data_IF_485961228346
#
_entry.id   IF_485961228346
#
_cell.length_a   1.000
_cell.length_b   1.000
_cell.length_c   1.000
_cell.angle_alpha   90.00
_cell.angle_beta   90.00
_cell.angle_gamma   90.00
#
_symmetry.space_group_name_H-M   'P 1'
#
loop_
_entity.id
_entity.type
_entity.pdbx_description
1 polymer ?
#
# COMPACT_ATOMS: atom_id res chain seq x y z
N UNK A 1 12.54 10.89 5.76
CA UNK A 1 13.55 12.07 5.13
C UNK A 1 13.01 12.84 3.90
N UNK A 2 12.58 13.63 3.78
CA UNK A 2 12.34 14.76 2.81
C UNK A 2 13.16 15.03 1.38
N UNK A 3 12.35 15.47 0.78
CA UNK A 3 12.47 15.64 -0.77
C UNK A 3 11.94 16.40 -1.54
N UNK A 4 12.70 16.69 -3.04
CA UNK A 4 11.35 17.24 -3.82
C UNK A 4 11.29 16.56 -4.61
N UNK A 5 9.56 16.46 -4.79
CA UNK A 5 8.92 15.12 -6.04
C UNK A 5 8.40 16.10 -6.99
N UNK A 6 8.16 16.24 -8.30
CA UNK A 6 7.56 17.68 -8.79
C UNK A 6 7.54 18.64 -8.55
N UNK A 7 7.94 19.26 -8.06
CA UNK A 7 7.95 20.14 -7.09
C UNK A 7 7.51 20.41 -5.73
N UNK A 8 7.15 19.63 -5.69
CA UNK A 8 6.15 19.18 -4.09
C UNK A 8 7.68 18.75 -3.13
N UNK A 9 7.07 19.16 -1.96
CA UNK A 9 7.82 18.62 -0.40
C UNK A 9 7.50 17.04 -0.61
N UNK A 10 7.73 15.93 -0.67
CA UNK A 10 7.74 14.75 -0.39
C UNK A 10 8.05 14.23 1.07
N UNK A 11 7.49 13.53 1.82
CA UNK A 11 8.15 12.68 2.81
C UNK A 11 7.91 11.43 2.68
N UNK A 12 9.18 10.62 3.55
CA UNK A 12 9.48 9.10 3.36
C UNK A 12 10.00 8.67 4.33
N UNK A 13 9.57 7.70 5.06
CA UNK A 13 9.96 7.67 6.22
C UNK A 13 10.74 6.38 5.79
N UNK A 14 11.96 5.99 6.54
CA UNK A 14 13.28 5.99 6.04
C UNK A 14 13.39 4.38 7.10
N UNK A 15 12.62 4.07 7.88
CA UNK A 15 12.88 3.05 8.81
C UNK A 15 13.82 3.60 10.18
N UNK A 16 14.67 4.79 10.12
CA UNK A 16 15.51 5.47 10.89
C UNK A 16 16.60 5.32 10.53
N UNK A 17 17.10 4.76 9.10
CA UNK A 17 18.54 4.83 8.96
C UNK A 17 18.63 6.06 7.44
N UNK A 18 19.31 6.60 7.10
CA UNK A 18 19.76 7.52 6.16
C UNK A 18 19.81 6.55 5.19
N UNK A 19 19.83 7.28 3.77
CA UNK A 19 19.93 6.78 2.39
C UNK A 19 20.67 6.69 2.03
N UNK A 20 21.44 5.31 1.49
CA UNK A 20 22.74 5.00 1.25
C UNK A 20 22.54 4.18 -0.17
N UNK A 21 23.02 4.64 -1.33
CA UNK A 21 23.09 4.38 -2.60
C UNK A 21 23.12 3.55 -3.25
N UNK A 22 24.35 2.53 -2.10
CA UNK A 22 24.92 0.96 -2.19
C UNK A 22 23.86 0.10 -1.80
N UNK A 23 22.71 0.51 -1.37
CA UNK A 23 21.75 -0.77 -0.68
C UNK A 23 20.61 -1.10 -1.96
N UNK A 24 20.15 -1.99 -2.00
CA UNK A 24 18.93 -1.97 -2.84
C UNK A 24 17.68 -1.27 -2.17
N UNK A 25 16.83 -0.64 -3.18
CA UNK A 25 15.94 0.07 -2.13
C UNK A 25 14.59 -0.86 -2.20
N UNK A 26 13.63 -0.12 -1.21
CA UNK A 26 11.81 -0.54 -1.41
C UNK A 26 11.05 0.63 -0.94
N UNK A 27 10.26 0.65 -2.05
CA UNK A 27 9.15 1.72 -1.82
C UNK A 27 7.84 1.22 -0.85
N UNK A 28 7.70 1.63 -0.48
CA UNK A 28 6.32 1.37 0.63
C UNK A 28 5.20 1.71 0.20
N UNK A 29 3.96 1.70 -0.43
CA UNK A 29 2.98 2.61 -1.34
C UNK A 29 1.48 2.17 0.34
N UNK A 30 1.16 3.39 0.99
CA UNK A 30 -0.39 3.08 1.57
C UNK A 30 -1.20 3.09 0.83
N UNK A 31 -2.56 2.23 1.87
CA UNK A 31 -3.56 3.04 0.96
C UNK A 31 -4.43 3.50 1.20
N UNK A 32 -6.09 3.47 1.25
CA UNK A 32 -7.17 4.70 0.98
C UNK A 32 -6.86 4.91 2.57
N UNK A 33 -6.70 6.85 2.59
CA UNK A 33 -6.95 6.78 4.32
C UNK A 33 -5.88 6.42 5.01
N UNK A 34 -4.57 6.03 5.05
CA UNK A 34 -3.34 5.77 5.10
C UNK A 34 -2.41 6.60 5.31
N UNK A 35 -1.10 6.50 5.99
CA UNK A 35 -0.21 7.15 5.73
C UNK A 35 1.45 5.71 6.23
N UNK A 36 2.71 6.35 5.89
CA UNK A 36 3.77 5.96 5.87
C UNK A 36 3.85 4.55 7.44
N UNK A 37 3.12 5.28 8.50
CA UNK A 37 3.32 4.97 9.75
C UNK A 37 2.46 3.19 9.59
N UNK A 38 1.61 3.04 8.55
CA UNK A 38 1.14 1.23 8.33
C UNK A 38 2.07 0.45 8.03
N UNK A 39 3.24 1.13 7.84
CA UNK A 39 4.43 -0.19 7.37
C UNK A 39 5.27 0.35 8.71
N UNK A 40 4.99 0.55 9.61
CA UNK A 40 6.10 1.39 10.71
C UNK A 40 6.93 -0.31 11.16
N UNK A 41 6.69 -1.87 11.05
CA UNK A 41 7.19 -3.03 11.44
C UNK A 41 8.24 -3.32 10.48
N UNK A 42 7.63 -3.20 9.35
CA UNK A 42 7.98 -4.05 8.39
C UNK A 42 9.28 -2.97 7.27
N UNK A 43 9.34 -1.49 7.49
CA UNK A 43 10.35 -0.60 7.18
C UNK A 43 11.70 -0.57 8.11
N UNK A 44 11.10 -0.67 9.34
CA UNK A 44 12.44 -0.38 10.30
C UNK A 44 12.97 -2.24 10.20
N UNK A 45 12.07 -3.24 10.63
CA UNK A 45 13.26 -4.58 9.61
C UNK A 45 13.80 -4.00 8.71
N UNK A 46 13.36 -4.09 8.08
CA UNK A 46 14.14 -4.13 6.23
C UNK A 46 15.31 -2.85 6.42
N UNK A 47 15.05 -1.66 6.81
CA UNK A 47 16.20 -0.66 7.03
C UNK A 47 17.38 -1.08 7.90
N UNK A 48 17.00 -2.31 8.75
CA UNK A 48 17.98 -2.61 9.47
C UNK A 48 18.47 -3.68 9.36
N UNK A 49 18.12 -4.30 7.76
CA UNK A 49 18.58 -5.23 7.27
C UNK A 49 19.05 -5.45 6.00
N UNK A 50 19.83 -4.01 5.50
CA UNK A 50 20.61 -3.98 4.19
C UNK A 50 19.87 -3.10 2.92
N UNK A 51 18.42 -2.76 3.21
CA UNK A 51 17.31 -2.00 2.52
C UNK A 51 17.36 -0.56 2.81
N UNK A 52 17.51 0.24 1.67
CA UNK A 52 16.70 1.53 1.32
C UNK A 52 15.47 1.57 1.41
N UNK A 53 14.79 1.94 2.63
CA UNK A 53 13.02 2.36 2.82
C UNK A 53 13.04 3.83 2.43
N UNK A 54 11.73 3.51 1.62
CA UNK A 54 10.87 4.61 1.49
C UNK A 54 9.15 4.32 1.46
N UNK A 55 8.97 4.12 2.88
CA UNK A 55 7.58 4.22 3.13
C UNK A 55 7.05 5.65 2.84
N UNK A 56 6.36 6.17 1.91
CA UNK A 56 5.95 7.32 1.43
C UNK A 56 4.66 8.16 2.15
N UNK A 57 4.83 9.03 2.32
CA UNK A 57 3.10 9.72 2.60
C UNK A 57 2.71 10.00 0.92
N UNK A 58 1.69 9.75 0.37
CA UNK A 58 1.42 10.19 -0.96
C UNK A 58 1.10 11.72 -1.28
N UNK A 59 1.45 12.12 -2.38
CA UNK A 59 1.01 13.55 -2.33
C UNK A 59 -0.43 13.47 -1.71
N UNK A 60 -0.37 15.30 -0.94
CA UNK A 60 -1.76 15.30 -0.43
C UNK A 60 -1.89 15.12 0.57
N UNK A 61 -0.88 13.93 1.38
CA UNK A 61 -1.33 13.21 2.93
C UNK A 61 -0.15 13.10 3.74
N UNK A 62 -0.68 13.93 4.84
CA UNK A 62 0.10 13.92 6.19
C UNK A 62 1.03 14.67 6.20
N UNK A 63 2.82 14.76 5.67
CA UNK A 63 3.66 15.02 5.96
C UNK A 63 4.39 15.90 4.22
N UNK A 64 3.67 14.95 3.00
CA UNK A 64 3.56 15.58 1.64
C UNK A 64 2.69 16.56 1.37
N UNK A 65 3.03 17.44 0.82
CA UNK A 65 2.55 18.19 -0.08
C UNK A 65 2.23 18.04 -1.59
N UNK A 66 2.02 19.04 -2.07
CA UNK A 66 1.40 18.79 -3.70
C UNK A 66 0.03 18.03 -3.88
N UNK A 67 -0.51 18.10 -5.12
CA UNK A 67 -2.03 17.85 -5.12
C UNK A 67 -2.39 16.33 -5.10
N UNK A 68 -3.14 15.93 -4.48
CA UNK A 68 -3.34 14.58 -4.07
C UNK A 68 -3.99 14.08 -5.40
N UNK A 69 -3.73 12.65 -5.34
CA UNK A 69 -3.52 12.16 -7.00
C UNK A 69 -5.46 11.97 -6.92
N UNK A 70 -5.78 11.90 -8.01
CA UNK A 70 -7.43 11.13 -8.25
C UNK A 70 -7.64 10.14 -9.32
N UNK A 71 -5.95 9.40 -9.62
CA UNK A 71 -6.10 8.23 -10.18
C UNK A 71 -5.34 7.61 -9.74
N UNK A 72 -5.20 5.63 -9.81
CA UNK A 72 -3.99 4.89 -9.76
C UNK A 72 -2.56 5.33 -11.10
N UNK A 73 -2.98 6.11 -12.06
CA UNK A 73 -2.33 6.09 -12.55
C UNK A 73 -1.09 7.77 -12.10
N UNK A 74 -2.15 8.71 -11.82
CA UNK A 74 -1.55 9.60 -10.93
C UNK A 74 -0.36 9.37 -10.18
N UNK A 75 -0.72 8.37 -9.62
CA UNK A 75 -0.61 7.81 -7.98
C UNK A 75 0.59 6.88 -8.98
N UNK A 76 0.91 6.60 -9.44
CA UNK A 76 1.87 5.86 -10.08
C UNK A 76 2.89 6.43 -11.18
N UNK A 77 2.68 7.57 -11.34
CA UNK A 77 3.17 8.76 -11.94
C UNK A 77 4.13 9.22 -10.75
N UNK A 78 3.43 9.83 -9.79
CA UNK A 78 4.66 10.06 -8.73
C UNK A 78 5.13 9.17 -7.95
N UNK A 79 5.24 7.84 -8.15
CA UNK A 79 6.02 6.62 -7.54
C UNK A 79 7.13 6.29 -8.74
N UNK A 80 7.33 6.92 -9.82
CA UNK A 80 8.15 7.06 -10.69
C UNK A 80 9.14 7.84 -10.68
N UNK A 81 8.58 9.12 -10.62
CA UNK A 81 9.26 10.54 -9.83
C UNK A 81 9.66 10.37 -8.51
N UNK A 82 8.99 9.64 -7.66
CA UNK A 82 9.96 9.86 -6.26
C UNK A 82 11.23 8.90 -6.81
N UNK A 83 11.34 7.52 -7.71
CA UNK A 83 12.69 6.92 -7.95
C UNK A 83 14.06 7.72 -8.63
N UNK A 84 13.26 8.87 -9.25
CA UNK A 84 14.00 9.47 -10.51
C UNK A 84 14.44 10.55 -9.29
N UNK A 85 13.74 11.25 -8.62
CA UNK A 85 14.05 12.18 -7.26
C UNK A 85 15.37 12.01 -6.50
N UNK A 86 14.89 10.21 -5.78
CA UNK A 86 16.11 9.98 -4.83
C UNK A 86 17.33 8.97 -5.90
N UNK A 87 17.82 9.32 -7.20
CA UNK A 87 18.47 8.42 -7.69
C UNK A 87 18.38 6.80 -7.80
N UNK A 88 17.32 6.30 -7.54
CA UNK A 88 17.01 4.87 -7.47
C UNK A 88 17.20 4.11 -8.44
N UNK A 89 17.88 3.94 -9.30
CA UNK A 89 17.95 3.17 -10.24
C UNK A 89 16.68 2.29 -10.86
N UNK A 90 16.58 0.87 -9.74
CA UNK A 90 15.93 0.12 -9.80
C UNK A 90 15.19 -0.31 -8.32
N UNK A 91 13.97 -0.60 -8.04
CA UNK A 91 13.75 -0.53 -6.74
C UNK A 91 12.57 -1.75 -6.90
N UNK A 92 12.10 -2.32 -5.48
CA UNK A 92 11.51 -3.16 -4.88
C UNK A 92 10.27 -2.14 -5.19
N UNK A 93 8.41 -2.32 -5.27
CA UNK A 93 7.63 -1.57 -4.88
C UNK A 93 6.48 -2.87 -3.72
N UNK A 94 6.00 -2.24 -2.47
CA UNK A 94 5.65 -2.90 -2.10
C UNK A 94 3.94 -1.86 -1.55
N UNK A 95 2.56 -2.37 -1.61
CA UNK A 95 1.53 -1.80 -1.98
C UNK A 95 1.01 -2.54 -1.11
N UNK A 96 -0.46 -1.70 -0.20
CA UNK A 96 -1.39 -2.30 0.19
C UNK A 96 -2.43 -1.47 0.15
N UNK A 97 -3.69 -2.05 0.00
CA UNK A 97 -4.86 -1.77 -0.77
C UNK A 97 -4.57 -1.33 -2.04
N UNK A 98 -5.40 0.22 -1.97
CA UNK A 98 -5.08 1.10 -3.32
C UNK A 98 -3.75 1.08 -3.88
N UNK A 99 -2.69 1.22 -2.57
CA UNK A 99 -1.54 1.33 -2.65
C UNK A 99 -0.61 0.17 -3.82
N UNK A 100 -1.63 -0.89 -3.95
CA UNK A 100 -0.94 -2.67 -4.17
C UNK A 100 -1.69 -1.85 -5.76
N UNK A 101 -2.63 -1.39 -6.47
CA UNK A 101 -2.78 -1.23 -7.55
C UNK A 101 -1.70 0.11 -8.05
N UNK A 102 -1.60 0.75 -7.16
CA UNK A 102 -0.61 2.32 -7.58
C UNK A 102 1.21 1.38 -8.01
N UNK A 103 1.28 0.42 -7.11
CA UNK A 103 2.55 -0.66 -7.13
C UNK A 103 2.43 -1.31 -8.49
N UNK A 104 1.58 -2.01 -8.60
CA UNK A 104 1.09 -2.83 -10.17
C UNK A 104 1.11 -1.72 -11.86
N UNK A 105 0.51 -0.69 -10.73
CA UNK A 105 0.73 0.68 -12.41
C UNK A 105 2.20 0.69 -12.66
N UNK A 106 3.03 1.13 -11.42
CA UNK A 106 4.13 2.06 -11.50
C UNK A 106 5.13 0.88 -11.97
N UNK A 107 5.06 -0.62 -11.75
CA UNK A 107 5.89 -1.36 -12.20
C UNK A 107 5.47 -2.10 -13.40
N UNK A 108 4.18 -2.00 -14.05
CA UNK A 108 3.96 -2.07 -15.30
C UNK A 108 4.74 -1.05 -16.84
N UNK A 109 4.87 0.21 -15.99
CA UNK A 109 5.59 1.32 -16.56
C UNK A 109 7.43 1.53 -16.36
N UNK A 110 7.79 0.73 -15.06
CA UNK A 110 9.38 0.79 -14.73
C UNK A 110 9.92 0.07 -15.12
N UNK A 111 8.87 -1.26 -15.84
CA UNK A 111 9.56 -2.46 -16.00
C UNK A 111 11.05 -3.16 -15.38
N UNK A 112 11.99 -3.05 -15.81
CA UNK A 112 13.28 -3.55 -15.69
C UNK A 112 13.81 -2.73 -14.44
N UNK A 113 13.20 -1.66 -14.03
CA UNK A 113 13.06 -1.04 -13.06
C UNK A 113 12.86 -1.48 -11.77
N UNK A 114 11.64 -2.40 -11.58
CA UNK A 114 11.22 -2.94 -10.65
C UNK A 114 12.07 -4.33 -10.30
N UNK A 115 12.52 -4.52 -9.54
CA UNK A 115 13.32 -6.08 -8.79
C UNK A 115 12.25 -6.70 -8.34
N UNK A 116 11.17 -6.38 -7.55
CA UNK A 116 9.86 -6.92 -6.64
C UNK A 116 8.39 -6.46 -7.06
N UNK A 117 7.23 -7.04 -7.32
CA UNK A 117 6.12 -6.23 -6.79
C UNK A 117 5.64 -6.96 -5.66
N UNK A 118 5.28 -6.68 -4.37
CA UNK A 118 4.39 -7.46 -3.50
C UNK A 118 2.96 -6.49 -3.16
N UNK A 119 2.16 -7.37 -3.67
CA UNK A 119 0.35 -6.93 -3.77
C UNK A 119 0.15 -6.91 -2.41
N UNK A 120 0.06 -6.42 -1.44
CA UNK A 120 -0.88 -6.67 -0.18
C UNK A 120 -2.26 -5.93 -0.48
N UNK A 121 -2.93 -7.11 0.50
CA UNK A 121 -4.61 -6.97 0.05
C UNK A 121 -5.09 -6.45 -1.06
N UNK A 122 -4.95 -6.80 -2.17
CA UNK A 122 -5.19 -6.21 -3.63
C UNK A 122 -6.52 -7.17 -3.91
N UNK A 123 -6.90 -6.43 -4.41
CA UNK A 123 -7.96 -6.82 -5.48
C UNK A 123 -8.18 -6.23 -7.16
N UNK A 124 -9.06 -6.86 -8.14
CA UNK A 124 -9.06 -6.14 -9.36
C UNK A 124 -10.18 -6.82 -9.96
N UNK A 125 -10.95 -6.17 -10.30
CA UNK A 125 -11.70 -4.71 -10.16
C UNK A 125 -11.59 -4.55 -9.12
N UNK A 126 -11.27 -3.47 -8.30
CA UNK A 126 -11.31 -3.21 -7.02
C UNK A 126 -12.39 -2.13 -6.69
N UNK A 127 -13.73 -2.73 -6.70
CA UNK A 127 -15.24 -1.64 -6.46
C UNK A 127 -14.68 -1.87 -5.25
N UNK A 128 -15.96 -0.56 -4.79
CA UNK A 128 -16.32 0.17 -3.70
C UNK A 128 -17.63 0.04 -3.80
N UNK A 129 -18.02 -0.08 -2.73
CA UNK A 129 -19.86 0.22 -3.01
C UNK A 129 -20.30 1.27 -2.81
N UNK A 130 -21.25 1.97 -3.87
CA UNK A 130 -21.67 3.20 -3.71
C UNK A 130 -22.06 3.79 -2.14
N UNK A 131 -22.55 2.93 -1.31
CA UNK A 131 -23.00 3.78 0.15
C UNK A 131 -21.78 4.18 0.61
N UNK A 132 -20.31 3.24 0.52
CA UNK A 132 -19.44 3.29 1.34
C UNK A 132 -18.65 5.03 0.52
N UNK A 133 -18.57 4.89 -0.71
CA UNK A 133 -18.19 6.14 -1.35
C UNK A 133 -18.92 7.39 -0.77
N UNK A 134 -20.70 7.11 -0.94
CA UNK A 134 -21.10 8.37 -0.76
C UNK A 134 -20.82 8.91 1.19
N UNK A 135 -20.70 7.22 1.76
CA UNK A 135 -20.71 8.20 3.17
C UNK A 135 -19.36 8.87 3.28
N UNK A 136 -18.30 8.18 2.81
CA UNK A 136 -16.94 8.84 2.46
C UNK A 136 -17.14 10.00 2.25
N UNK A 137 -17.78 10.33 1.23
CA UNK A 137 -17.90 12.22 0.92
C UNK A 137 -19.06 12.72 2.08
N UNK A 138 -19.71 12.43 2.11
CA UNK A 138 -21.01 13.06 3.23
C UNK A 138 -21.07 13.07 5.05
N UNK A 139 -20.42 11.78 5.01
CA UNK A 139 -20.35 11.12 6.33
C UNK A 139 -19.20 10.52 7.05
N UNK A 140 -17.58 11.07 7.12
CA UNK A 140 -16.83 10.72 6.93
C UNK A 140 -16.41 9.57 7.94
N UNK A 141 -16.72 10.46 9.03
CA UNK A 141 -16.76 9.66 10.47
C UNK A 141 -17.54 8.20 10.52
N UNK A 142 -19.21 7.87 9.81
CA UNK A 142 -19.81 6.48 9.86
C UNK A 142 -18.68 5.79 8.64
N UNK A 143 -18.16 6.49 7.65
CA UNK A 143 -17.04 5.61 6.81
C UNK A 143 -16.01 4.75 7.59
N UNK A 144 -15.76 6.16 8.39
CA UNK A 144 -14.55 5.27 8.58
C UNK A 144 -14.87 4.30 9.78
N UNK A 145 -15.45 4.22 10.45
CA UNK A 145 -16.55 2.84 10.96
C UNK A 145 -16.68 1.80 10.26
N UNK A 146 -17.09 1.95 9.42
CA UNK A 146 -17.61 1.08 8.23
C UNK A 146 -16.64 0.65 7.98
N UNK A 147 -15.50 0.88 7.21
CA UNK A 147 -14.31 0.52 7.18
C UNK A 147 -13.61 -0.28 8.49
N UNK A 148 -13.06 0.16 9.75
CA UNK A 148 -12.68 -0.41 10.33
C UNK A 148 -13.78 -1.93 10.69
N UNK A 149 -15.05 -2.21 10.63
CA UNK A 149 -15.57 -3.30 10.86
C UNK A 149 -15.34 -4.38 9.54
N UNK A 150 -15.92 -4.02 8.41
CA UNK A 150 -15.30 -4.67 6.88
C UNK A 150 -13.32 -5.06 6.89
N UNK A 151 -12.67 -4.27 7.38
CA UNK A 151 -11.49 -4.26 7.30
C UNK A 151 -10.75 -5.14 8.70
N UNK A 152 -11.64 -5.47 9.52
CA UNK A 152 -10.70 -6.27 10.82
C UNK A 152 -11.30 -7.98 10.62
N UNK A 153 -10.59 -8.89 10.94
CA UNK A 153 -10.90 -10.25 11.09
C UNK A 153 -11.57 -10.54 12.39
N UNK A 154 -10.83 -10.14 13.80
CA UNK A 154 -11.71 -10.02 14.97
C UNK A 154 -12.04 -8.84 15.70
N UNK A 155 -12.45 -8.50 16.35
CA UNK A 155 -12.80 -7.53 17.56
C UNK A 155 -11.65 -7.52 18.09
N UNK A 156 -10.41 -8.20 18.46
CA UNK A 156 -9.01 -8.18 18.95
C UNK A 156 -8.17 -8.66 18.30
N UNK A 157 -6.98 -7.45 18.07
CA UNK A 157 -5.92 -8.05 17.64
C UNK A 157 -4.93 -9.11 18.29
N UNK A 158 -4.34 -9.79 17.24
CA UNK A 158 -3.64 -10.83 18.02
C UNK A 158 -2.41 -10.64 19.21
N UNK A 159 -2.05 -10.91 19.64
CA UNK A 159 -1.13 -10.18 21.54
C UNK A 159 -0.20 -10.09 20.84
N UNK A 160 0.82 -10.64 20.11
CA UNK A 160 1.49 -10.29 19.13
C UNK A 160 2.07 -9.01 18.31
N UNK A 161 0.48 -8.37 17.91
CA UNK A 161 0.56 -7.55 17.42
C UNK A 161 0.60 -6.00 17.85
N UNK A 162 -0.16 -6.21 19.27
CA UNK A 162 -0.44 -4.96 19.98
C UNK A 162 0.25 -5.27 21.81
N UNK A 163 0.20 -4.18 22.36
CA UNK A 163 0.80 -4.78 23.95
C UNK A 163 -0.52 -4.84 24.77
N UNK A 164 -0.96 -5.31 25.82
CA UNK A 164 -1.86 -5.05 26.42
C UNK A 164 -2.61 -3.70 26.58
N UNK A 165 -4.14 -3.72 26.25
CA UNK A 165 -4.86 -2.47 26.73
C UNK A 165 -5.05 -1.67 25.24
N UNK A 166 -4.11 -2.08 24.34
CA UNK A 166 -4.49 -1.37 23.08
C UNK A 166 -5.38 -1.71 22.17
N UNK A 167 -6.18 -0.67 21.77
CA UNK A 167 -7.61 -0.27 21.18
C UNK A 167 -7.04 -0.29 19.97
N UNK A 168 -7.04 -1.45 19.06
CA UNK A 168 -6.70 -1.52 17.53
C UNK A 168 -8.05 -0.61 16.77
N UNK A 169 -9.10 -1.01 16.95
CA UNK A 169 -10.16 -0.04 16.32
C UNK A 169 -9.87 1.85 17.14
N UNK A 170 -9.56 1.64 17.71
CA UNK A 170 -9.43 3.41 17.99
C UNK A 170 -8.18 3.63 17.30
N UNK A 171 -7.23 3.42 17.25
CA UNK A 171 -5.95 3.48 17.02
C UNK A 171 -6.15 3.79 15.25
N UNK A 172 -6.84 2.51 14.72
CA UNK A 172 -7.75 3.29 13.29
C UNK A 172 -8.31 4.52 13.38
N UNK A 173 -9.40 4.76 13.98
CA UNK A 173 -10.27 5.91 13.80
C UNK A 173 -9.23 6.71 14.04
N UNK A 174 -8.01 6.93 14.57
CA UNK A 174 -7.29 8.49 14.73
C UNK A 174 -6.69 8.37 13.86
N UNK A 175 -5.81 7.06 13.10
CA UNK A 175 -5.21 7.20 11.74
C UNK A 175 -5.78 8.09 10.71
N UNK A 176 -6.80 7.53 10.61
CA UNK A 176 -7.90 7.78 9.51
C UNK A 176 -8.09 9.37 10.01
N UNK A 177 -8.64 9.75 10.74
CA UNK A 177 -8.71 11.44 11.03
C UNK A 177 -7.91 11.85 11.11
N UNK A 178 -6.38 11.85 11.55
CA UNK A 178 -5.36 12.27 10.81
C UNK A 178 -5.31 12.89 9.63
N UNK A 179 -4.73 11.52 9.06
CA UNK A 179 -5.11 11.73 7.38
C UNK A 179 -6.46 12.51 7.04
N UNK A 180 -7.17 12.78 7.41
CA UNK A 180 -8.57 13.58 6.78
C UNK A 180 -8.24 15.01 7.09
N UNK A 181 -7.86 14.88 8.04
CA UNK A 181 -7.54 16.55 8.77
C UNK A 181 -6.15 17.06 8.03
N UNK A 182 -5.03 16.27 7.88
CA UNK A 182 -4.03 16.77 6.89
C UNK A 182 -4.07 17.47 5.83
N UNK A 183 -5.63 17.63 4.72
CA UNK A 183 -5.57 17.88 3.59
C UNK A 183 -7.26 18.37 4.21
N UNK A 184 -7.31 19.85 4.48
CA UNK A 184 -8.29 20.21 4.42
C UNK A 184 -9.39 20.85 3.35
N UNK A 185 -8.39 20.78 1.81
CA UNK A 185 -8.83 21.37 0.78
C UNK A 185 -9.57 19.92 0.05
N UNK A 186 -8.98 18.68 0.45
CA UNK A 186 -9.65 17.48 -0.69
C UNK A 186 -10.04 16.81 0.39
N UNK A 187 -10.95 15.93 0.33
CA UNK A 187 -11.35 14.61 0.94
C UNK A 187 -10.80 13.97 0.32
N UNK A 188 -9.93 13.32 1.19
CA UNK A 188 -8.71 12.28 0.60
C UNK A 188 -9.35 10.64 0.78
N UNK A 189 -10.59 10.49 1.50
CA UNK A 189 -10.92 9.43 1.24
C UNK A 189 -12.07 9.08 0.59
N UNK A 190 -13.09 9.92 -0.02
CA UNK A 190 -13.62 10.00 -0.87
C UNK A 190 -12.83 9.85 -2.65
N UNK A 191 -11.61 10.53 -2.66
CA UNK A 191 -10.79 10.56 -3.63
C UNK A 191 -10.21 9.16 -4.03
N UNK A 192 -9.59 8.54 -2.82
CA UNK A 192 -9.02 7.22 -2.75
C UNK A 192 -9.67 6.40 -3.15
N UNK A 193 -11.01 6.11 -3.07
CA UNK A 193 -12.18 5.64 -3.01
C UNK A 193 -12.56 5.52 -4.99
N UNK A 194 -12.52 6.46 -5.43
CA UNK A 194 -12.92 6.35 -6.36
C UNK A 194 -11.77 6.35 -6.96
N UNK A 195 -11.03 6.64 -6.89
CA UNK A 195 -9.36 6.21 -7.72
C UNK A 195 -9.60 4.84 -7.63
N UNK A 196 -9.56 4.30 -6.56
CA UNK A 196 -9.95 2.68 -6.78
C UNK A 196 -11.05 1.89 -7.37
N UNK A 197 -12.33 2.47 -7.30
CA UNK A 197 -13.19 2.12 -8.25
C UNK A 197 -13.29 2.27 -9.55
N UNK A 198 -12.83 2.93 -10.33
CA UNK A 198 -12.69 3.48 -11.74
C UNK A 198 -11.32 2.91 -12.05
N UNK A 199 -10.61 2.63 -11.45
CA UNK A 199 -9.27 2.06 -11.88
C UNK A 199 -9.63 0.54 -12.99
N UNK A 200 -9.50 0.11 -14.29
CA UNK A 200 -9.68 -0.92 -15.13
C UNK A 200 -8.06 -0.59 -15.39
N UNK A 201 -6.47 -0.39 -15.55
CA UNK A 201 -5.73 -1.19 -15.80
C UNK A 201 -5.04 -2.28 -15.74
N UNK A 202 -5.94 -2.91 -14.86
CA UNK A 202 -5.43 -3.92 -13.88
C UNK A 202 -4.86 -5.25 -14.41
N UNK A 203 -5.49 -6.11 -15.59
CA UNK A 203 -5.21 -7.02 -16.39
C UNK A 203 -3.70 -6.61 -16.88
N UNK A 204 -3.92 -5.50 -17.97
CA UNK A 204 -2.95 -4.40 -18.86
C UNK A 204 -1.86 -4.75 -17.77
N UNK A 205 -1.77 -4.17 -16.70
CA UNK A 205 -0.47 -3.62 -15.75
C UNK A 205 0.00 -5.31 -15.67
N UNK A 206 -0.84 -6.48 -15.20
CA UNK A 206 -0.11 -7.63 -14.66
C UNK A 206 0.55 -7.78 -15.97
N UNK A 207 -0.20 -8.07 -17.01
CA UNK A 207 0.51 -8.31 -18.26
C UNK A 207 2.18 -7.89 -18.90
N UNK A 208 2.29 -6.66 -18.43
CA UNK A 208 3.39 -6.10 -18.77
C UNK A 208 4.46 -5.91 -17.37
N UNK A 209 4.50 -6.80 -16.10
CA UNK A 209 5.59 -6.52 -15.74
C UNK A 209 6.54 -7.07 -15.66
N UNK A 210 7.41 -6.89 -15.43
CA UNK A 210 8.81 -8.17 -15.60
C UNK A 210 9.44 -8.72 -14.59
N UNK A 211 9.03 -8.61 -13.47
CA UNK A 211 9.73 -8.96 -12.14
C UNK A 211 8.40 -9.81 -11.39
N UNK A 212 9.17 -10.58 -11.11
CA UNK A 212 8.57 -11.67 -9.51
C UNK A 212 7.54 -10.81 -8.75
N UNK A 213 6.03 -11.06 -8.68
CA UNK A 213 5.37 -11.17 -7.68
C UNK A 213 4.59 -11.60 -6.64
N UNK A 214 4.46 -10.99 -5.34
CA UNK A 214 3.95 -11.56 -4.55
C UNK A 214 2.54 -11.28 -4.44
N UNK A 215 1.45 -12.30 -4.00
CA UNK A 215 0.27 -11.53 -3.78
C UNK A 215 0.06 -12.13 -1.66
N UNK A 216 -0.06 -11.21 -0.92
CA UNK A 216 0.01 -11.47 0.27
C UNK A 216 -1.44 -11.06 0.85
N UNK A 217 -2.67 -12.23 0.84
CA UNK A 217 -3.74 -11.98 0.82
C UNK A 217 -4.36 -12.34 2.20
N UNK A 218 -5.28 -11.77 3.02
CA UNK A 218 -6.08 -12.04 4.25
C UNK A 218 -7.06 -13.03 4.21
N UNK A 219 -6.92 -13.79 4.75
CA UNK A 219 -8.16 -14.91 4.30
C UNK A 219 -9.45 -14.40 4.23
N UNK A 220 -9.51 -13.53 5.59
CA UNK A 220 -10.72 -13.46 6.14
C UNK A 220 -11.29 -11.23 5.94
N UNK A 221 -10.28 -11.30 4.61
CA UNK A 221 -10.70 -9.90 4.49
C UNK A 221 -11.94 -9.71 3.66
N UNK A 222 -12.57 -8.86 4.27
CA UNK A 222 -14.10 -8.51 3.48
C UNK A 222 -13.85 -7.33 2.57
N UNK A 223 -12.72 -6.40 2.28
CA UNK A 223 -12.52 -5.01 1.62
C UNK A 223 -12.05 -5.38 -0.03
N UNK A 224 -11.03 -6.68 0.35
CA UNK A 224 -9.89 -6.76 -1.14
C UNK A 224 -10.30 -8.52 -0.49
N UNK A 225 -11.61 -8.94 -1.06
CA UNK A 225 -11.46 -10.56 -0.48
C UNK A 225 -10.64 -11.43 -1.78
N UNK A 226 -9.80 -12.46 -1.10
CA UNK A 226 -9.16 -13.34 -1.64
C UNK A 226 -9.35 -14.00 -3.28
N UNK A 227 -10.59 -14.17 -2.74
CA UNK A 227 -11.76 -14.29 -4.43
C UNK A 227 -11.05 -12.81 -5.54
N UNK A 228 -11.47 -11.84 -4.73
CA UNK A 228 -11.10 -11.03 -6.17
C UNK A 228 -9.49 -10.42 -6.67
N UNK A 229 -8.46 -11.07 -5.91
CA UNK A 229 -7.57 -10.94 -6.34
C UNK A 229 -6.99 -12.44 -7.79
N UNK A 230 -7.69 -13.45 -7.90
CA UNK A 230 -7.72 -14.24 -8.55
C UNK A 230 -7.30 -14.07 -9.86
N UNK A 231 -8.28 -13.43 -10.56
CA UNK A 231 -7.95 -12.40 -11.79
C UNK A 231 -6.62 -12.47 -12.16
N UNK A 232 -6.02 -11.35 -11.42
CA UNK A 232 -4.54 -11.09 -11.36
C UNK A 232 -3.52 -12.09 -11.26
N UNK A 233 -3.82 -13.53 -10.32
CA UNK A 233 -3.20 -14.37 -9.89
C UNK A 233 -2.93 -15.17 -11.37
N UNK A 234 -4.33 -15.57 -12.04
CA UNK A 234 -4.16 -15.93 -12.98
C UNK A 234 -3.72 -15.67 -14.45
N UNK A 235 -3.68 -14.46 -14.59
CA UNK A 235 -2.58 -13.80 -15.71
C UNK A 235 -1.51 -13.35 -15.57
N UNK A 236 -0.88 -13.75 -14.49
CA UNK A 236 0.44 -13.04 -14.02
C UNK A 236 1.10 -14.63 -14.37
N UNK A 237 0.14 -15.50 -13.79
CA UNK A 237 0.85 -17.23 -14.44
C UNK A 237 1.07 -17.44 -15.51
N UNK A 238 -0.02 -17.18 -16.18
CA UNK A 238 -0.50 -17.70 -17.60
C UNK A 238 0.48 -16.64 -18.71
N UNK A 239 0.89 -15.43 -17.85
CA UNK A 239 2.08 -14.15 -18.47
C UNK A 239 3.56 -15.15 -18.37
N UNK A 240 3.15 -15.93 -18.00
CA UNK A 240 4.79 -16.24 -17.40
C UNK A 240 5.73 -15.98 -16.51
N UNK A 241 5.35 -15.10 -15.48
CA UNK A 241 5.67 -14.68 -14.09
C UNK A 241 5.84 -15.21 -13.20
N UNK A 242 6.84 -15.36 -12.28
CA UNK A 242 7.25 -15.70 -11.21
C UNK A 242 6.09 -15.37 -9.75
N UNK A 243 5.12 -15.95 -9.91
CA UNK A 243 4.03 -15.87 -8.89
C UNK A 243 4.42 -16.30 -7.28
N UNK A 244 4.21 -15.93 -6.31
CA UNK A 244 4.19 -16.07 -5.38
C UNK A 244 2.59 -15.39 -4.29
N UNK A 245 2.19 -16.64 -3.72
CA UNK A 245 0.67 -16.29 -2.86
C UNK A 245 1.05 -16.63 -1.57
N UNK A 246 0.86 -15.97 -0.89
CA UNK A 246 0.52 -15.89 0.71
C UNK A 246 -0.93 -16.00 1.03
N UNK A 247 -0.89 -16.76 2.03
CA UNK A 247 -2.72 -16.07 2.84
C UNK A 247 -2.57 -15.87 4.11
N UNK A 248 -2.73 -15.03 4.62
CA UNK A 248 -2.71 -14.84 5.95
C UNK A 248 -4.13 -14.91 6.89
N UNK A 249 -4.28 -15.53 7.75
CA UNK A 249 -5.70 -15.22 8.52
C UNK A 249 -6.28 -14.83 9.49
N UNK A 250 -6.46 -13.52 8.53
CA UNK A 250 -6.78 -12.15 9.04
C UNK A 250 -7.03 -11.41 7.94
N UNK A 251 -7.44 -10.17 8.43
CA UNK A 251 -8.61 -9.40 7.55
C UNK A 251 -7.85 -8.04 6.70
N UNK A 252 -8.27 -6.90 6.30
CA UNK A 252 -7.62 -6.53 5.63
C UNK A 252 -6.40 -5.18 5.85
N UNK A 253 -6.25 -5.05 6.69
CA UNK A 253 -4.88 -4.75 8.05
C UNK A 253 -3.81 -5.61 8.12
N UNK A 254 -3.34 -6.23 7.35
CA UNK A 254 -2.66 -7.13 7.31
C UNK A 254 -1.01 -6.73 8.27
N UNK A 255 -0.61 -5.60 7.69
CA UNK A 255 0.65 -4.98 8.64
C UNK A 255 0.22 -4.80 10.00
N UNK A 256 -0.94 -4.87 10.39
CA UNK A 256 -1.12 -4.69 12.03
C UNK A 256 -2.07 -5.57 12.42
N UNK A 257 -2.07 -6.72 11.75
CA UNK A 257 -3.24 -7.82 12.31
C UNK A 257 -2.46 -9.10 12.11
N UNK A 258 -1.36 -8.81 11.16
CA UNK A 258 -0.24 -9.89 11.40
C UNK A 258 1.07 -9.30 11.15
N UNK A 259 1.93 -8.74 11.99
CA UNK A 259 2.66 -8.05 11.26
C UNK A 259 3.90 -8.69 11.26
N UNK A 260 4.02 -9.69 11.97
CA UNK A 260 5.37 -10.52 11.84
C UNK A 260 5.44 -11.23 10.60
N UNK A 261 4.28 -11.87 10.44
CA UNK A 261 3.74 -13.03 9.28
C UNK A 261 3.76 -12.35 7.75
N UNK A 262 3.25 -11.03 7.87
CA UNK A 262 3.21 -9.87 7.04
C UNK A 262 5.09 -9.51 6.22
N UNK A 263 5.91 -9.31 7.66
CA UNK A 263 6.59 -8.92 7.46
C UNK A 263 7.75 -10.22 6.83
N UNK A 264 7.70 -11.18 7.25
CA UNK A 264 8.43 -12.76 6.84
C UNK A 264 7.59 -12.95 5.71
N UNK A 265 7.03 -12.71 5.03
CA UNK A 265 6.27 -12.99 3.80
C UNK A 265 6.77 -11.97 2.25
N UNK A 266 6.79 -10.83 2.82
CA UNK A 266 7.82 -9.46 2.41
C UNK A 266 9.39 -10.20 2.36
N UNK A 267 9.65 -10.29 3.40
CA UNK A 267 11.29 -10.32 3.81
C UNK A 267 11.74 -11.57 2.85
N UNK A 268 11.51 -12.76 2.78
CA UNK A 268 11.47 -14.28 2.12
C UNK A 268 11.23 -14.15 0.09
N UNK A 269 10.52 -12.99 0.07
CA UNK A 269 10.49 -12.75 -1.32
C UNK A 269 11.30 -11.64 -1.82
N UNK A 270 11.55 -10.29 -1.25
CA UNK A 270 12.60 -9.81 -1.27
C UNK A 270 13.66 -10.38 -1.41
N UNK A 271 14.23 -11.39 -0.62
CA UNK A 271 15.49 -12.23 -0.30
C UNK A 271 15.70 -13.11 -1.75
N UNK A 272 14.42 -13.66 -2.41
CA UNK A 272 14.43 -14.65 -3.69
C UNK A 272 14.87 -14.26 -4.90
N UNK A 273 16.27 -13.70 -5.21
CA UNK A 273 16.74 -13.34 -6.21
C UNK A 273 17.39 -14.15 -6.72
#
# INVERSE_FOLDING_TARGET
MELQVNGHQTFCYTGGKPFNPAQPTVVMIHGVLNDHSVWAMQSRYLANHGWNVLAVDLPGHCKSAGPAPASVEEAADFIIALLDAVGAPRAALVGHSWGSLIALEAAARLQERVSHLALVGTAFPMKVSPALIEAALNEPEKALRMVNVFSRSTLCAPPTALGPGTWVYGASMALGRRVLRSNPAVNLFHRGFVACDSYTGGETAIARITCPVLFALGAQDQMTTPKAAQGLIAAARSGGKTVQVVSLPVGHHQMTEAPEETLVAIRDFLSNT
#
